data_IF_084894453375
#
_entry.id   IF_084894453375
#
_cell.length_a   1.000
_cell.length_b   1.000
_cell.length_c   1.000
_cell.angle_alpha   90.00
_cell.angle_beta   90.00
_cell.angle_gamma   90.00
#
_symmetry.space_group_name_H-M   'P 1'
#
loop_
_entity.id
_entity.type
_entity.pdbx_description
1 polymer ?
#
# COMPACT_ATOMS: atom_id res chain seq x y z
N UNK A 1 4.86 2.14 10.42
CA UNK A 1 4.30 3.91 10.77
C UNK A 1 3.95 3.74 11.90
N UNK A 2 4.00 4.77 13.12
CA UNK A 2 3.43 5.37 14.06
C UNK A 2 2.11 6.58 14.35
N UNK A 3 1.32 6.11 14.26
CA UNK A 3 -0.06 6.76 13.68
C UNK A 3 -0.54 7.58 14.91
N UNK A 4 -0.54 6.80 15.66
CA UNK A 4 -0.29 7.28 17.06
C UNK A 4 0.23 8.20 17.87
N UNK A 5 0.85 7.91 17.68
CA UNK A 5 2.24 8.88 18.14
C UNK A 5 2.29 10.06 17.22
N UNK A 6 2.04 10.14 16.14
CA UNK A 6 2.10 11.28 15.15
C UNK A 6 0.53 12.36 15.42
N UNK A 7 -0.71 11.59 16.08
CA UNK A 7 -1.73 12.19 16.72
C UNK A 7 -1.57 12.71 17.65
N UNK A 8 -0.65 12.19 18.50
CA UNK A 8 -0.43 12.44 19.67
C UNK A 8 -0.08 13.96 19.92
N UNK A 9 0.96 13.74 19.05
CA UNK A 9 1.93 15.36 18.37
C UNK A 9 1.34 16.57 17.71
N UNK A 10 -0.07 16.31 17.27
CA UNK A 10 -0.67 17.33 17.01
C UNK A 10 -1.13 17.17 15.13
N UNK A 11 -0.43 15.69 14.80
CA UNK A 11 -0.72 15.66 13.14
C UNK A 11 -2.09 14.60 13.25
N UNK A 12 -2.75 15.53 12.16
CA UNK A 12 -4.15 15.16 11.78
C UNK A 12 -4.64 15.03 10.52
N UNK A 13 -3.51 15.22 9.88
CA UNK A 13 -3.89 14.92 8.30
C UNK A 13 -4.77 16.40 7.54
N UNK A 14 -4.33 17.14 8.42
CA UNK A 14 -5.65 18.63 7.90
C UNK A 14 -4.70 19.36 7.18
N UNK A 15 -5.63 19.97 5.79
CA UNK A 15 -4.96 20.45 4.60
C UNK A 15 -3.71 20.11 3.81
N UNK A 16 -3.78 18.49 3.66
CA UNK A 16 -3.85 17.31 3.07
C UNK A 16 -4.75 17.12 2.40
N UNK A 17 -4.77 17.02 0.83
CA UNK A 17 -5.51 16.00 0.04
C UNK A 17 -5.01 15.14 -0.54
N UNK A 18 -5.56 13.65 -0.20
CA UNK A 18 -5.04 12.02 -0.76
C UNK A 18 -5.70 11.87 -1.54
N UNK A 19 -5.60 11.43 -3.03
CA UNK A 19 -6.83 10.56 -3.98
C UNK A 19 -6.59 9.34 -3.63
N UNK A 20 -7.66 8.62 -3.53
CA UNK A 20 -7.59 6.99 -3.41
C UNK A 20 -8.48 6.18 -4.51
N UNK A 21 -7.63 5.88 -5.26
CA UNK A 21 -8.01 5.53 -6.96
C UNK A 21 -8.07 4.05 -6.74
N UNK A 22 -9.48 3.92 -6.79
CA UNK A 22 -9.90 2.24 -7.07
C UNK A 22 -10.18 1.69 -8.48
N UNK A 23 -10.23 2.46 -9.19
CA UNK A 23 -10.21 2.15 -10.58
C UNK A 23 -9.57 3.24 -11.17
N UNK A 24 -8.78 2.86 -12.50
CA UNK A 24 -7.76 3.60 -13.02
C UNK A 24 -7.86 4.77 -13.37
N UNK A 25 -6.53 5.41 -13.55
CA UNK A 25 -6.11 7.11 -14.10
C UNK A 25 -5.54 7.23 -14.86
N UNK A 26 -6.17 7.76 -16.27
CA UNK A 26 -5.50 8.22 -17.35
C UNK A 26 -4.48 9.71 -17.53
N UNK A 27 -3.29 9.52 -17.29
CA UNK A 27 -2.27 10.44 -16.62
C UNK A 27 -1.96 11.57 -18.08
N UNK A 28 -1.78 11.01 -18.86
CA UNK A 28 -1.93 12.18 -20.78
C UNK A 28 -2.71 12.27 -20.88
N UNK A 29 -3.98 12.34 -20.19
CA UNK A 29 -5.59 13.32 -20.41
C UNK A 29 -5.22 14.71 -20.08
N UNK A 30 -5.68 15.25 -21.46
CA UNK A 30 -5.72 17.02 -21.27
C UNK A 30 -6.06 17.73 -19.79
N UNK A 31 -7.12 16.94 -19.68
CA UNK A 31 -7.47 17.65 -17.78
C UNK A 31 -6.88 17.44 -16.81
N UNK A 32 -5.77 16.50 -17.20
CA UNK A 32 -5.35 15.62 -15.94
C UNK A 32 -3.96 16.23 -15.58
N UNK A 33 -3.09 15.99 -16.69
CA UNK A 33 -1.98 16.07 -16.90
C UNK A 33 -1.14 17.52 -16.70
N UNK A 34 -1.99 18.39 -16.04
CA UNK A 34 -1.51 19.37 -15.35
C UNK A 34 -1.66 19.26 -13.82
N UNK A 35 -2.11 18.58 -13.50
CA UNK A 35 -3.01 17.89 -11.80
C UNK A 35 -1.56 16.57 -11.62
N UNK A 36 -1.16 16.22 -12.71
CA UNK A 36 0.08 15.09 -12.23
C UNK A 36 1.53 15.42 -12.03
N UNK A 37 1.52 16.94 -11.96
CA UNK A 37 3.17 17.15 -11.71
C UNK A 37 2.97 17.73 -10.33
N UNK A 38 1.89 18.07 -9.70
CA UNK A 38 1.48 18.12 -8.12
C UNK A 38 1.93 19.03 -7.47
N UNK A 39 1.82 19.47 -6.54
CA UNK A 39 2.38 20.25 -5.42
C UNK A 39 3.70 21.06 -5.59
N UNK A 40 3.75 21.66 -6.40
CA UNK A 40 4.82 23.01 -7.17
C UNK A 40 6.25 21.63 -7.58
N UNK A 41 5.73 20.86 -8.33
CA UNK A 41 6.81 20.06 -8.80
C UNK A 41 7.35 18.20 -7.79
N UNK A 42 6.50 18.76 -6.24
CA UNK A 42 7.19 17.46 -5.46
C UNK A 42 6.81 16.51 -5.95
N UNK A 43 4.98 16.42 -7.11
CA UNK A 43 4.56 14.95 -7.63
C UNK A 43 3.39 14.90 -6.51
N UNK A 44 2.73 14.31 -7.23
CA UNK A 44 1.48 13.24 -6.53
C UNK A 44 1.66 12.10 -6.20
N UNK A 45 0.95 11.54 -5.36
CA UNK A 45 1.05 10.15 -4.38
C UNK A 45 -0.19 9.47 -4.91
N UNK A 46 -0.02 8.34 -5.61
CA UNK A 46 -1.44 7.35 -5.98
C UNK A 46 -1.46 6.25 -4.99
N UNK A 47 -2.28 5.99 -3.77
CA UNK A 47 -2.73 4.61 -3.44
C UNK A 47 -3.25 4.09 -3.69
N UNK A 48 -3.25 3.27 -4.26
CA UNK A 48 -3.55 2.27 -5.35
C UNK A 48 -3.77 0.93 -4.19
N UNK A 49 -4.71 0.04 -4.33
CA UNK A 49 -4.97 -1.38 -3.86
C UNK A 49 -4.58 -2.73 -4.66
N UNK A 50 -3.60 -3.24 -4.04
CA UNK A 50 -3.12 -4.31 -4.70
C UNK A 50 -4.22 -5.89 -5.50
N UNK A 51 -5.37 -5.22 -5.29
CA UNK A 51 -6.48 -6.75 -5.57
C UNK A 51 -6.61 -7.79 -4.80
N UNK A 52 -7.81 -8.18 -4.89
CA UNK A 52 -8.59 -9.55 -4.09
C UNK A 52 -8.23 -10.59 -4.64
N UNK A 53 -7.72 -10.67 -6.28
CA UNK A 53 -7.80 -12.31 -6.77
C UNK A 53 -7.04 -13.34 -6.02
N UNK A 54 -6.86 -13.12 -5.37
CA UNK A 54 -5.94 -14.18 -4.47
C UNK A 54 -5.21 -14.98 -5.24
N UNK A 55 -4.89 -16.49 -4.95
CA UNK A 55 -3.28 -17.03 -5.82
C UNK A 55 -3.54 -17.35 -7.50
N UNK A 56 -5.25 -16.41 -8.16
CA UNK A 56 -5.70 -17.08 -9.09
C UNK A 56 -5.59 -15.50 -9.59
N UNK A 57 -4.94 -14.88 -9.62
CA UNK A 57 -4.84 -13.36 -9.59
C UNK A 57 -3.61 -13.26 -9.82
N UNK A 58 -2.98 -11.96 -10.37
CA UNK A 58 -2.04 -11.36 -10.07
C UNK A 58 -1.53 -9.82 -10.78
N UNK A 59 -1.53 -8.99 -9.03
CA UNK A 59 -1.50 -7.19 -9.83
C UNK A 59 -0.68 -7.39 -10.91
N UNK A 60 0.34 -8.03 -11.09
CA UNK A 60 1.46 -7.58 -12.55
C UNK A 60 0.47 -7.15 -14.02
N UNK A 61 -0.60 -7.87 -13.82
CA UNK A 61 -1.71 -7.68 -15.26
C UNK A 61 -2.72 -6.42 -14.64
N UNK A 62 -2.51 -5.87 -13.12
CA UNK A 62 -3.45 -4.84 -13.25
C UNK A 62 -2.44 -3.38 -13.59
N UNK A 63 -2.17 -2.88 -15.03
CA UNK A 63 -1.55 -1.88 -15.08
C UNK A 63 -1.79 -0.72 -14.34
N UNK A 64 -2.41 -0.21 -13.34
CA UNK A 64 -1.96 1.02 -12.48
C UNK A 64 -1.25 0.72 -11.20
N UNK A 65 -1.33 -1.12 -10.88
CA UNK A 65 -0.25 -1.10 -10.12
C UNK A 65 1.58 -0.97 -10.42
N UNK A 66 1.48 -1.96 -11.57
CA UNK A 66 2.81 -1.35 -12.26
C UNK A 66 3.02 -0.45 -13.42
N UNK A 67 2.12 0.84 -13.07
CA UNK A 67 2.30 1.56 -14.11
C UNK A 67 3.47 2.53 -14.04
N UNK A 68 3.90 3.08 -15.04
CA UNK A 68 4.88 3.41 -16.07
C UNK A 68 5.60 4.96 -14.85
N UNK A 69 4.19 5.43 -14.12
CA UNK A 69 4.87 6.56 -13.30
C UNK A 69 5.02 5.72 -11.95
N UNK A 70 6.29 6.08 -11.31
CA UNK A 70 7.04 6.26 -10.09
C UNK A 70 6.16 6.50 -8.75
N UNK A 71 5.18 7.36 -9.32
CA UNK A 71 4.11 7.79 -8.22
C UNK A 71 3.65 6.84 -7.26
N UNK A 72 3.39 5.75 -7.95
CA UNK A 72 2.18 4.42 -7.12
C UNK A 72 2.61 3.89 -6.29
N UNK A 73 1.56 3.84 -5.27
CA UNK A 73 1.77 3.00 -3.59
C UNK A 73 0.97 1.82 -3.83
N UNK A 74 1.12 0.85 -4.26
CA UNK A 74 0.55 -0.43 -4.40
C UNK A 74 0.75 -0.62 -2.46
N UNK A 75 -0.52 -0.94 -2.16
CA UNK A 75 -0.66 -1.33 -0.76
C UNK A 75 -1.65 -2.99 -1.06
N UNK A 76 -1.14 -4.18 -0.31
CA UNK A 76 -1.81 -4.91 0.02
C UNK A 76 -2.35 -5.20 1.14
N UNK A 77 -3.06 -6.46 1.61
CA UNK A 77 -3.76 -6.63 3.09
C UNK A 77 -3.02 -7.55 3.70
N UNK A 78 -2.94 -7.08 4.98
CA UNK A 78 -2.73 -8.42 6.38
C UNK A 78 -3.56 -8.42 7.31
N UNK A 79 -3.63 -9.52 8.03
CA UNK A 79 -4.58 -9.82 8.96
C UNK A 79 -3.89 -9.58 10.02
N UNK A 80 -4.54 -9.61 11.45
CA UNK A 80 -4.32 -9.07 12.81
C UNK A 80 -2.68 -9.60 13.12
N UNK A 81 -2.29 -11.29 12.80
CA UNK A 81 -1.40 -11.51 12.98
C UNK A 81 0.09 -11.11 12.51
N UNK A 82 -0.31 -10.06 10.99
CA UNK A 82 0.43 -9.58 10.46
C UNK A 82 1.17 -10.46 8.80
N UNK A 83 0.06 -11.49 9.01
CA UNK A 83 0.08 -12.46 7.28
C UNK A 83 -0.68 -12.39 6.71
N UNK A 84 -0.06 -12.34 5.24
CA UNK A 84 -0.91 -11.75 4.22
C UNK A 84 -2.74 -12.53 4.24
N UNK A 85 -3.47 -11.95 3.68
CA UNK A 85 -4.75 -12.14 3.20
C UNK A 85 -4.99 -12.68 2.38
N UNK A 86 -6.29 -13.71 2.47
CA UNK A 86 -6.20 -14.79 1.80
C UNK A 86 -6.32 -14.65 0.59
N UNK A 87 -7.25 -13.03 0.58
CA UNK A 87 -7.74 -12.71 -0.91
C UNK A 87 -6.27 -12.14 -2.03
N UNK A 88 -4.95 -11.56 -0.93
CA UNK A 88 -3.88 -10.52 -1.63
C UNK A 88 -3.38 -11.23 -2.83
N UNK A 89 -3.69 -10.78 -3.64
CA UNK A 89 -2.45 -11.04 -4.66
C UNK A 89 -0.91 -10.61 -4.25
N UNK A 90 -0.05 -11.77 -4.49
CA UNK A 90 1.48 -11.32 -4.32
C UNK A 90 1.90 -11.10 -5.70
N UNK A 91 2.62 -9.84 -6.12
CA UNK A 91 3.07 -9.14 -6.71
C UNK A 91 4.25 -7.99 -6.56
N UNK A 92 5.23 -7.67 -7.08
CA UNK A 92 6.50 -7.10 -7.57
C UNK A 92 6.22 -5.72 -6.91
N UNK A 93 5.13 -5.17 -7.44
CA UNK A 93 4.62 -3.35 -7.53
C UNK A 93 4.42 -3.21 -6.17
N UNK A 94 4.07 -4.30 -5.16
CA UNK A 94 3.31 -3.97 -3.44
C UNK A 94 4.30 -3.54 -3.20
N UNK A 95 4.56 -2.24 -2.64
CA UNK A 95 5.31 -1.46 -1.83
C UNK A 95 4.97 -1.73 -0.14
N UNK A 96 3.99 -1.99 -0.09
CA UNK A 96 3.42 -2.39 1.35
C UNK A 96 2.14 -2.20 1.90
N UNK A 97 1.75 -3.42 3.37
CA UNK A 97 0.50 -3.69 3.49
C UNK A 97 0.56 -2.74 4.36
N UNK A 98 -0.87 -2.89 5.04
CA UNK A 98 -1.80 -2.53 6.14
C UNK A 98 -2.49 -3.19 6.73
N UNK A 99 -3.84 -2.93 7.82
CA UNK A 99 -4.18 -4.44 8.31
C UNK A 99 -5.47 -4.05 7.38
N UNK A 100 -6.33 -5.20 7.36
CA UNK A 100 -7.53 -5.46 6.76
C UNK A 100 -8.50 -6.63 7.45
N UNK A 101 -9.39 -6.41 7.35
CA UNK A 101 -10.38 -7.54 7.54
C UNK A 101 -9.81 -9.42 6.80
N UNK A 102 -10.05 -10.18 7.71
CA UNK A 102 -10.06 -11.48 7.41
C UNK A 102 -10.88 -12.58 7.75
N UNK A 103 -11.55 -12.94 7.01
CA UNK A 103 -12.19 -14.53 7.73
C UNK A 103 -11.79 -15.21 8.39
N UNK A 104 -10.84 -15.20 8.62
CA UNK A 104 -10.03 -16.48 9.64
C UNK A 104 -10.02 -15.94 10.91
N UNK A 105 -9.88 -14.54 10.77
CA UNK A 105 -9.52 -13.87 12.15
C UNK A 105 -10.81 -12.69 12.67
N UNK A 106 -10.13 -11.67 12.57
CA UNK A 106 -11.17 -10.20 13.08
C UNK A 106 -11.49 -9.66 11.72
N UNK A 107 -12.59 -9.68 11.33
CA UNK A 107 -13.35 -8.50 10.74
C UNK A 107 -13.03 -6.48 10.47
N UNK A 108 -12.62 -6.26 9.73
CA UNK A 108 -12.42 -4.93 9.98
C UNK A 108 -13.80 -4.12 9.83
N UNK A 109 -13.82 -3.03 10.90
CA UNK A 109 -15.30 -2.42 11.47
C UNK A 109 -14.90 -0.89 10.48
N UNK A 110 -16.01 -0.36 9.41
CA UNK A 110 -15.80 1.07 8.67
C UNK A 110 -17.04 2.00 9.01
N UNK A 111 -17.31 2.67 8.60
CA UNK A 111 -18.59 3.90 8.35
C UNK A 111 -18.78 3.55 7.27
N UNK A 112 -20.60 2.93 7.09
CA UNK A 112 -21.27 3.44 5.60
C UNK A 112 -21.59 4.47 5.45
N UNK A 113 -22.52 4.21 3.98
CA UNK A 113 -22.88 5.29 3.61
C UNK A 113 -24.56 4.88 4.44
N UNK A 114 -24.38 4.18 5.49
CA UNK A 114 -26.39 3.73 6.24
C UNK A 114 -26.01 4.49 7.49
N UNK A 115 -25.63 5.69 7.82
CA UNK A 115 -25.45 6.18 9.08
C UNK A 115 -24.91 5.00 10.31
N UNK A 116 -24.42 3.60 9.92
CA UNK A 116 -24.32 2.47 10.66
C UNK A 116 -22.80 2.24 10.41
N UNK A 117 -22.17 1.69 11.73
CA UNK A 117 -20.93 0.58 11.09
C UNK A 117 -21.02 -0.39 10.83
N UNK A 118 -20.05 -0.94 9.85
CA UNK A 118 -20.05 -2.06 8.30
C UNK A 118 -18.99 -2.65 9.31
N UNK A 119 -19.53 -4.21 9.70
CA UNK A 119 -18.68 -5.03 9.92
C UNK A 119 -18.41 -6.12 9.33
N UNK A 120 -17.66 -7.18 8.63
CA UNK A 120 -17.68 -8.41 7.83
C UNK A 120 -16.50 -7.95 6.62
N UNK A 121 -16.23 -6.87 6.12
CA UNK A 121 -15.92 -6.11 5.47
C UNK A 121 -14.17 -6.90 5.13
N UNK A 122 -13.79 -7.28 4.16
CA UNK A 122 -12.75 -7.33 3.93
C UNK A 122 -11.96 -6.60 2.07
N UNK A 123 -10.75 -6.61 1.93
CA UNK A 123 -10.58 -6.66 0.47
C UNK A 123 -9.20 -5.42 1.21
N UNK A 124 -8.12 -5.32 -0.14
CA UNK A 124 -7.28 -3.78 -0.33
C UNK A 124 -7.57 -2.92 -0.52
N UNK A 125 -9.15 -2.82 -0.92
CA UNK A 125 -9.62 -1.62 -0.96
C UNK A 125 -9.92 -0.67 0.48
N UNK A 126 -9.52 -1.70 1.24
CA UNK A 126 -10.13 -1.20 2.94
C UNK A 126 -8.26 -0.59 3.54
N UNK A 127 -7.39 -1.38 3.08
CA UNK A 127 -5.95 -0.86 3.24
C UNK A 127 -5.46 0.53 2.50
N UNK A 128 -5.71 0.19 1.12
CA UNK A 128 -5.47 1.86 0.63
C UNK A 128 -5.61 3.17 0.98
N UNK A 129 -7.11 3.41 1.49
CA UNK A 129 -7.20 4.55 2.65
C UNK A 129 -6.16 4.55 4.21
N UNK A 130 -6.24 3.20 4.92
CA UNK A 130 -5.21 3.66 5.42
C UNK A 130 -3.84 4.02 5.48
N UNK A 131 -3.13 3.37 4.56
CA UNK A 131 -2.09 4.19 3.75
C UNK A 131 -2.17 5.56 3.32
N UNK A 132 -2.84 5.97 2.62
CA UNK A 132 -3.44 6.93 2.54
C UNK A 132 -3.68 8.31 3.78
N UNK A 133 -3.90 7.53 4.38
CA UNK A 133 -4.38 8.56 6.01
C UNK A 133 -2.83 8.71 6.58
N UNK A 134 -2.10 7.81 6.25
CA UNK A 134 -1.04 7.90 7.13
C UNK A 134 0.62 8.66 5.87
N UNK A 135 -0.09 8.99 4.33
CA UNK A 135 0.76 9.24 3.60
C UNK A 135 0.30 10.77 4.10
N UNK A 136 -1.11 11.24 4.45
CA UNK A 136 -1.46 13.00 4.89
C UNK A 136 -0.66 13.22 5.97
N UNK A 137 -0.44 12.42 7.17
CA UNK A 137 0.29 12.84 8.13
C UNK A 137 1.68 13.09 7.62
N UNK A 138 2.34 12.46 6.71
CA UNK A 138 3.72 12.41 6.23
C UNK A 138 3.87 13.69 5.93
N UNK A 139 2.55 14.11 5.14
CA UNK A 139 2.73 15.34 3.81
C UNK A 139 2.83 16.34 5.07
N UNK A 140 2.00 16.20 5.92
CA UNK A 140 1.34 17.57 7.33
C UNK A 140 2.82 17.75 8.18
N UNK A 141 3.35 16.63 8.70
CA UNK A 141 4.72 17.10 8.88
C UNK A 141 5.66 17.91 8.06
N UNK A 142 5.77 17.36 6.91
CA UNK A 142 6.27 18.56 5.86
C UNK A 142 6.03 18.24 4.55
N UNK A 143 5.82 19.53 4.15
CA UNK A 143 4.69 19.20 2.76
C UNK A 143 5.84 19.80 1.62
N UNK A 144 7.12 19.86 2.06
CA UNK A 144 8.34 19.60 1.37
C UNK A 144 8.69 18.53 0.68
N UNK A 145 8.05 17.54 0.94
CA UNK A 145 8.36 16.00 0.72
C UNK A 145 7.97 15.72 -0.73
N UNK A 146 8.75 15.00 -1.57
CA UNK A 146 8.50 14.52 -2.47
C UNK A 146 7.45 12.99 -2.66
N UNK A 147 6.97 12.82 -3.90
CA UNK A 147 6.29 11.75 -4.12
C UNK A 147 7.57 10.25 -3.27
N UNK A 148 8.82 10.54 -3.77
CA UNK A 148 9.99 9.76 -3.70
C UNK A 148 10.42 9.85 -2.67
N UNK A 149 10.35 10.85 -1.74
CA UNK A 149 10.84 10.53 0.09
C UNK A 149 9.64 10.06 0.30
N UNK A 150 8.38 10.21 0.37
CA UNK A 150 7.46 9.41 0.98
C UNK A 150 7.02 7.88 0.69
N UNK A 151 7.39 7.37 -0.64
CA UNK A 151 7.70 6.25 -0.65
C UNK A 151 9.31 5.51 -0.15
N UNK A 152 10.19 6.41 -0.15
CA UNK A 152 11.66 5.55 1.14
C UNK A 152 10.79 5.90 2.18
N UNK A 153 10.19 6.64 2.87
CA UNK A 153 9.42 7.14 4.31
C UNK A 153 8.63 5.63 4.86
N UNK A 154 7.66 5.59 3.42
CA UNK A 154 6.89 4.21 4.22
C UNK A 154 8.29 2.38 3.72
N UNK A 155 8.85 2.28 3.30
CA UNK A 155 9.76 1.49 3.60
C UNK A 155 10.76 1.34 4.98
N UNK A 156 11.21 2.41 4.81
CA UNK A 156 12.08 2.37 5.97
C UNK A 156 11.43 2.19 7.29
N UNK A 157 9.83 2.71 7.76
CA UNK A 157 9.02 3.09 8.87
C UNK A 157 8.02 1.51 8.79
N UNK A 158 8.14 0.91 7.94
CA UNK A 158 7.31 -0.40 7.84
C UNK A 158 7.64 -1.97 8.64
N UNK A 159 7.04 -2.10 9.45
CA UNK A 159 7.60 -3.20 10.64
C UNK A 159 7.63 -4.59 9.40
N UNK A 160 9.06 -5.55 9.38
CA UNK A 160 9.01 -6.58 8.89
C UNK A 160 8.98 -8.02 10.02
N UNK A 161 8.83 -7.11 11.01
CA UNK A 161 8.82 -8.68 12.27
C UNK A 161 8.04 -9.72 12.19
N UNK A 162 7.31 -10.22 10.90
CA UNK A 162 6.18 -11.18 10.83
C UNK A 162 6.89 -11.53 9.40
N UNK A 163 7.28 -11.26 8.29
CA UNK A 163 7.94 -11.60 6.91
C UNK A 163 9.17 -12.67 7.78
N UNK A 164 9.36 -12.58 8.85
CA UNK A 164 10.67 -13.58 8.95
C UNK A 164 10.73 -14.87 9.73
N UNK A 165 9.31 -15.06 10.00
CA UNK A 165 8.71 -16.27 10.19
C UNK A 165 8.25 -17.30 9.26
N UNK A 166 7.84 -16.69 8.63
CA UNK A 166 7.22 -17.55 6.93
C UNK A 166 8.58 -18.11 6.40
N UNK A 167 9.45 -19.28 6.49
CA UNK A 167 10.15 -20.10 5.98
C UNK A 167 9.93 -20.30 4.72
N UNK A 168 9.66 -19.58 3.45
CA UNK A 168 9.51 -19.83 2.21
C UNK A 168 8.92 -18.78 1.39
N UNK A 169 8.92 -17.62 1.76
CA UNK A 169 8.57 -16.35 1.28
C UNK A 169 9.54 -15.34 0.34
N UNK A 170 10.96 -15.84 0.49
CA UNK A 170 12.10 -15.52 -0.60
C UNK A 170 12.49 -14.16 0.25
N UNK A 171 12.60 -13.41 1.24
CA UNK A 171 12.59 -12.18 1.69
C UNK A 171 14.45 -12.91 2.43
N UNK A 172 15.75 -11.82 2.27
CA UNK A 172 16.60 -11.76 2.21
C UNK A 172 17.34 -10.36 3.17
N UNK A 173 17.77 -10.19 4.19
CA UNK A 173 18.53 -9.24 4.92
C UNK A 173 19.31 -8.79 4.28
N UNK A 174 19.93 -7.33 3.76
CA UNK A 174 20.92 -6.92 3.10
C UNK A 174 21.39 -5.84 3.89
N UNK A 175 22.94 -5.55 3.39
CA UNK A 175 23.40 -4.90 3.62
C UNK A 175 23.59 -3.74 4.51
N UNK A 176 22.50 -2.91 4.12
CA UNK A 176 21.62 -1.66 5.27
C UNK A 176 20.85 -2.00 6.57
N UNK A 177 20.89 -3.22 6.77
CA UNK A 177 19.81 -4.16 7.74
C UNK A 177 18.64 -3.96 7.47
N UNK A 178 17.79 -3.62 6.07
CA UNK A 178 16.77 -3.93 5.81
C UNK A 178 16.71 -5.12 4.79
N UNK A 179 15.28 -6.38 5.32
CA UNK A 179 14.71 -7.15 4.17
C UNK A 179 14.22 -6.83 3.19
N UNK A 180 14.82 -7.59 1.60
CA UNK A 180 14.45 -7.35 0.65
C UNK A 180 13.69 -8.84 0.08
N UNK A 181 12.69 -8.33 -1.09
CA UNK A 181 12.27 -9.74 -1.18
C UNK A 181 13.31 -10.55 -2.79
N UNK A 182 13.79 -11.70 -2.51
CA UNK A 182 14.98 -12.28 -3.49
C UNK A 182 13.88 -12.94 -4.28
N UNK A 183 13.26 -11.87 -5.25
CA UNK A 183 12.42 -13.08 -6.74
C UNK A 183 13.13 -14.45 -7.25
N UNK A 184 14.22 -14.70 -7.37
CA UNK A 184 15.25 -15.65 -7.39
C UNK A 184 14.47 -17.28 -7.40
N UNK A 185 13.80 -17.08 -6.85
CA UNK A 185 13.53 -18.51 -6.21
C UNK A 185 12.16 -18.69 -6.75
N UNK A 186 11.40 -17.99 -7.07
CA UNK A 186 9.93 -18.21 -7.60
C UNK A 186 9.94 -18.38 -9.06
N UNK A 187 10.96 -17.82 -10.02
CA UNK A 187 11.21 -18.21 -11.43
C UNK A 187 11.46 -19.63 -11.67
N UNK A 188 12.31 -20.31 -10.97
CA UNK A 188 12.53 -21.44 -11.23
C UNK A 188 11.46 -22.53 -10.67
N UNK A 189 10.33 -21.87 -10.40
CA UNK A 189 9.19 -22.88 -10.02
C UNK A 189 8.09 -22.79 -11.03
N UNK A 190 8.22 -22.07 -11.92
CA UNK A 190 7.13 -21.87 -13.63
C UNK A 190 7.91 -22.34 -14.53
N UNK A 191 9.04 -22.93 -13.94
CA UNK A 191 9.75 -23.20 -15.44
C UNK A 191 9.86 -24.76 -15.44
N UNK A 192 8.64 -25.44 -14.90
CA UNK A 192 8.46 -27.17 -15.25
C UNK A 192 7.51 -26.80 -16.04
N UNK A 193 7.86 -27.21 -17.14
CA UNK A 193 7.22 -27.92 -18.48
C UNK A 193 7.81 -28.48 -19.15
#
# INVERSE_FOLDING_TARGET
MKVLEAWQIGYNGSGIIVSVVDQGLETNHSDLKANVRGRDGKGIIYVWAAGNGGITDNCNADGYANYIYIYTVTISSVNLKGQPAWYSEVCPPVLAVTYSGDKYERNMVTTSNINACESGIEGSSFSAPQAAGMVALYLQANPNLTWRDVQHLIVISSKYQNLTEADGFGFTLNGAGNYEYNCKEDITRQEKF
#
